data_IF_899915192744
#
_entry.id   IF_899915192744
#
_cell.length_a   1.000
_cell.length_b   1.000
_cell.length_c   1.000
_cell.angle_alpha   90.00
_cell.angle_beta   90.00
_cell.angle_gamma   90.00
#
_symmetry.space_group_name_H-M   'P 1'
#
loop_
_entity.id
_entity.type
_entity.pdbx_description
1 polymer ?
#
# COMPACT_ATOMS: atom_id res chain seq x y z
N UNK A 1 8.57 -11.00 9.29
CA UNK A 1 7.58 -10.23 9.29
C UNK A 1 7.69 -9.39 8.28
N UNK A 2 7.18 -9.10 7.60
CA UNK A 2 7.63 -7.94 5.75
C UNK A 2 8.30 -6.26 6.51
N UNK A 3 8.84 -6.20 5.89
CA UNK A 3 9.72 -4.92 6.78
C UNK A 3 9.14 -3.81 6.17
N UNK A 4 8.04 -2.91 6.94
CA UNK A 4 7.48 -2.12 7.33
C UNK A 4 8.18 -0.95 6.47
N UNK A 5 9.58 -0.52 6.86
CA UNK A 5 10.02 0.75 6.64
C UNK A 5 10.57 0.56 4.64
N UNK A 6 11.10 -0.44 4.87
CA UNK A 6 10.87 -0.84 2.72
C UNK A 6 9.29 -0.76 2.25
N UNK A 7 8.80 -1.21 3.18
CA UNK A 7 7.17 -1.08 2.00
C UNK A 7 6.88 0.81 2.19
N UNK A 8 6.67 1.06 3.44
CA UNK A 8 6.40 2.86 3.15
C UNK A 8 7.26 3.40 1.99
N UNK A 9 8.59 3.18 1.89
CA UNK A 9 9.60 4.06 1.21
C UNK A 9 9.14 3.49 -0.17
N UNK A 10 9.03 2.46 -0.80
CA UNK A 10 8.63 2.02 -1.90
C UNK A 10 7.22 2.71 -2.10
N UNK A 11 6.08 2.20 -1.30
CA UNK A 11 5.08 3.12 -1.72
C UNK A 11 5.18 4.71 -2.05
N UNK A 12 5.85 5.33 -1.08
CA UNK A 12 5.95 6.75 -1.19
C UNK A 12 6.80 6.92 -3.06
N UNK A 13 7.91 6.35 -3.03
CA UNK A 13 9.05 6.02 -4.23
C UNK A 13 7.63 6.08 -5.24
N UNK A 14 6.86 4.77 -5.28
CA UNK A 14 5.80 5.07 -6.73
C UNK A 14 5.22 6.09 -7.10
N UNK A 15 4.36 6.44 -6.04
CA UNK A 15 3.85 7.57 -6.06
C UNK A 15 4.25 8.84 -6.52
N UNK A 16 5.58 8.98 -6.20
CA UNK A 16 6.19 10.26 -6.55
C UNK A 16 6.62 9.70 -8.14
N UNK A 17 7.67 9.02 -8.12
CA UNK A 17 7.83 8.57 -9.60
C UNK A 17 6.84 8.29 -10.77
N UNK A 18 5.53 8.21 -10.01
CA UNK A 18 4.93 8.67 -11.20
C UNK A 18 3.44 10.01 -11.31
N UNK A 19 3.89 10.24 -10.32
CA UNK A 19 3.28 11.78 -10.04
C UNK A 19 2.22 11.81 -9.45
N UNK A 20 1.51 10.48 -8.47
CA UNK A 20 0.25 10.01 -8.43
C UNK A 20 0.33 10.40 -6.69
N UNK A 21 -1.20 11.31 -6.31
CA UNK A 21 -1.62 11.98 -5.35
C UNK A 21 -1.66 10.76 -3.85
N UNK A 22 -2.19 9.57 -5.13
CA UNK A 22 -2.84 8.58 -4.06
C UNK A 22 -3.01 7.26 -5.00
N UNK A 23 -2.93 6.40 -4.26
CA UNK A 23 -3.21 5.11 -4.87
C UNK A 23 -4.10 4.07 -4.15
N UNK A 24 -4.91 3.36 -4.25
CA UNK A 24 -5.51 2.04 -3.87
C UNK A 24 -5.03 0.90 -3.36
N UNK A 25 -4.87 0.70 -2.31
CA UNK A 25 -4.63 -0.55 -1.86
C UNK A 25 -4.58 -1.89 -2.78
N UNK A 26 -5.54 -2.10 -3.25
CA UNK A 26 -5.35 -2.95 -4.57
C UNK A 26 -3.91 -2.46 -5.52
N UNK A 27 -4.05 -1.84 -6.03
CA UNK A 27 -2.90 -1.24 -7.02
C UNK A 27 -1.61 -1.29 -6.33
N UNK A 28 -1.40 -0.67 -4.76
CA UNK A 28 -0.01 -0.70 -4.00
C UNK A 28 0.25 -2.50 -4.00
N UNK A 29 -1.10 -2.94 -3.72
CA UNK A 29 -0.72 -4.74 -3.46
C UNK A 29 -0.11 -5.12 -4.32
N UNK A 30 0.07 -4.94 -5.98
CA UNK A 30 0.02 -4.96 -7.47
C UNK A 30 1.61 -4.75 -6.92
N UNK A 31 2.18 -3.20 -6.82
CA UNK A 31 3.37 -2.64 -6.96
C UNK A 31 4.14 -3.65 -5.82
N UNK A 32 3.63 -4.00 -4.64
CA UNK A 32 4.60 -4.88 -3.92
C UNK A 32 4.65 -5.67 -4.27
N UNK A 33 3.69 -6.50 -4.66
CA UNK A 33 3.98 -8.25 -5.28
C UNK A 33 4.75 -8.13 -6.67
N UNK A 34 4.76 -7.17 -7.21
CA UNK A 34 5.60 -7.14 -8.45
C UNK A 34 7.22 -6.90 -7.94
N UNK A 35 7.62 -6.19 -6.80
CA UNK A 35 8.74 -5.69 -6.11
C UNK A 35 9.17 -6.92 -5.17
N UNK A 36 8.50 -8.21 -5.12
CA UNK A 36 8.60 -9.17 -4.09
C UNK A 36 8.81 -8.37 -2.60
N UNK A 37 8.12 -7.36 -2.27
CA UNK A 37 8.05 -6.68 -0.74
C UNK A 37 7.26 -7.03 0.02
N UNK A 38 5.70 -7.46 -0.82
CA UNK A 38 4.51 -8.15 0.14
C UNK A 38 3.93 -8.94 -1.10
N UNK A 39 4.04 -10.57 -0.95
CA UNK A 39 3.51 -11.17 -1.71
C UNK A 39 1.92 -11.08 -1.73
N UNK A 40 1.35 -10.67 -3.03
CA UNK A 40 -0.07 -11.01 -2.98
C UNK A 40 -0.57 -12.24 -3.55
N UNK A 41 -1.76 -12.41 -2.62
CA UNK A 41 -2.24 -14.22 -2.41
C UNK A 41 -3.75 -13.87 -3.53
N UNK A 42 -3.57 -14.34 -4.42
CA UNK A 42 -4.32 -14.69 -5.58
C UNK A 42 -5.81 -15.04 -5.42
N UNK A 43 -5.93 -15.19 -3.95
CA UNK A 43 -7.32 -15.93 -3.56
C UNK A 43 -7.46 -14.62 -2.65
N UNK A 44 -6.74 -13.54 -2.19
CA UNK A 44 -7.01 -12.66 -0.96
C UNK A 44 -6.31 -11.58 -1.48
N UNK A 45 -6.25 -10.83 -2.76
CA UNK A 45 -5.97 -9.72 -3.41
C UNK A 45 -5.83 -8.38 -2.36
N UNK A 46 -4.46 -7.87 -1.49
CA UNK A 46 -3.94 -6.92 -1.16
C UNK A 46 -4.63 -7.37 0.61
N UNK A 47 -4.71 -8.46 0.91
CA UNK A 47 -4.94 -8.53 2.46
C UNK A 47 -4.17 -8.19 3.57
N UNK A 48 -2.80 -8.47 2.99
CA UNK A 48 -1.67 -8.11 3.81
C UNK A 48 -1.53 -6.66 3.77
N UNK A 49 -1.39 -5.71 3.00
CA UNK A 49 -1.40 -4.51 2.80
C UNK A 49 -2.21 -4.12 3.78
N UNK A 50 -3.94 -4.72 3.34
CA UNK A 50 -5.28 -4.05 4.19
C UNK A 50 -4.95 -4.23 6.03
N UNK A 51 -4.42 -5.56 6.21
CA UNK A 51 -3.97 -5.97 7.65
C UNK A 51 -3.36 -4.41 8.13
N UNK A 52 -2.15 -4.42 7.58
CA UNK A 52 -1.27 -3.02 7.43
C UNK A 52 -1.39 -2.09 7.78
N UNK A 53 -2.77 -1.85 6.75
CA UNK A 53 -3.22 -0.43 6.92
C UNK A 53 -4.16 -0.36 8.53
N UNK A 54 -4.84 -1.63 8.35
CA UNK A 54 -5.69 -1.32 9.80
C UNK A 54 -4.94 -1.25 10.79
N UNK A 55 -3.48 -1.81 10.93
CA UNK A 55 -2.74 -1.45 12.22
C UNK A 55 -2.00 -0.28 12.14
N UNK A 56 -2.38 0.69 11.35
CA UNK A 56 -1.55 1.61 11.38
C UNK A 56 -0.05 2.10 10.89
N UNK A 57 0.10 1.05 10.46
CA UNK A 57 1.79 0.77 9.91
C UNK A 57 2.26 1.39 8.71
N UNK A 58 1.13 1.71 8.13
CA UNK A 58 1.45 2.43 6.58
C UNK A 58 0.65 3.87 6.09
N UNK A 59 2.03 4.47 5.69
CA UNK A 59 2.69 6.26 5.67
C UNK A 59 1.39 6.69 4.65
N UNK A 60 0.00 7.90 5.32
CA UNK A 60 -0.21 8.26 4.01
C UNK A 60 -2.04 7.54 4.24
N UNK A 61 -1.93 6.07 5.08
CA UNK A 61 -2.79 5.60 4.77
C UNK A 61 -4.28 6.39 5.34
N UNK A 62 -5.69 6.24 4.58
CA UNK A 62 -7.03 6.95 4.78
C UNK A 62 -7.79 5.45 4.03
N UNK A 63 -9.02 5.38 5.12
CA UNK A 63 -9.86 4.66 4.68
C UNK A 63 -11.05 5.27 4.54
N UNK A 64 -12.30 5.06 3.10
CA UNK A 64 -12.94 6.03 2.66
C UNK A 64 -14.29 5.79 3.28
N UNK A 65 -15.43 6.14 3.48
CA UNK A 65 -16.98 5.62 4.13
C UNK A 65 -16.97 4.42 3.11
N UNK A 66 -16.86 4.23 2.04
CA UNK A 66 -17.43 2.95 1.16
C UNK A 66 -16.18 1.97 1.95
N UNK A 67 -15.86 1.89 3.01
CA UNK A 67 -14.58 1.03 3.37
C UNK A 67 -13.22 0.59 2.74
N UNK A 68 -13.15 1.27 0.90
CA UNK A 68 -12.28 1.19 0.49
C UNK A 68 -11.00 1.89 1.25
N UNK A 69 -9.55 1.46 1.00
CA UNK A 69 -8.28 1.82 1.14
C UNK A 69 -7.99 2.72 0.51
N UNK A 70 -7.02 3.66 1.31
CA UNK A 70 -6.06 4.58 -0.48
C UNK A 70 -4.83 4.78 0.92
N UNK A 71 -3.62 4.99 0.23
CA UNK A 71 -2.45 5.62 0.30
C UNK A 71 -2.32 6.59 -0.22
N UNK A 72 -2.38 7.79 0.38
CA UNK A 72 -1.93 9.39 0.05
C UNK A 72 -0.37 9.16 0.44
N UNK A 73 0.23 10.43 -0.62
CA UNK A 73 1.70 10.74 -0.66
C UNK A 73 1.65 11.58 0.39
N UNK A 74 2.53 11.21 1.29
CA UNK A 74 3.57 12.18 2.39
C UNK A 74 4.42 12.97 1.67
N UNK A 75 4.52 14.22 1.97
CA UNK A 75 5.35 15.01 1.49
C UNK A 75 6.99 14.82 2.41
#
# INVERSE_FOLDING_TARGET
MPDISAINRFIQEQLRKKGLYEVTAVEAARWLDSAGLLKDSKSHSGLRLRNLLRDKLIDGQRQEPNKRWFIDRVD
#
